data_IF_509066474496
#
_entry.id   IF_509066474496
#
_cell.length_a   1.000
_cell.length_b   1.000
_cell.length_c   1.000
_cell.angle_alpha   90.00
_cell.angle_beta   90.00
_cell.angle_gamma   90.00
#
_symmetry.space_group_name_H-M   'P 1'
#
loop_
_entity.id
_entity.type
_entity.pdbx_description
1 polymer ?
#
# COMPACT_ATOMS: atom_id res chain seq x y z
N UNK A 1 18.03 -3.12 6.28
CA UNK A 1 17.88 -4.32 6.25
C UNK A 1 16.34 -4.69 5.82
N UNK A 2 15.88 -4.24 4.51
CA UNK A 2 14.45 -3.58 4.22
C UNK A 2 14.45 -5.22 3.18
N UNK A 3 14.47 -6.31 3.72
CA UNK A 3 14.74 -7.98 3.59
C UNK A 3 14.13 -7.82 2.10
N UNK A 4 14.15 -8.90 1.07
CA UNK A 4 13.56 -9.76 0.08
C UNK A 4 13.59 -10.81 0.56
N UNK A 5 14.05 -11.40 1.66
CA UNK A 5 14.02 -12.94 2.45
C UNK A 5 12.36 -12.97 3.01
N UNK A 6 11.54 -12.10 3.17
CA UNK A 6 9.99 -12.51 3.72
C UNK A 6 8.81 -12.33 3.25
N UNK A 7 9.48 -11.68 1.44
CA UNK A 7 8.18 -11.68 0.82
C UNK A 7 8.47 -12.85 -0.64
N UNK A 8 9.90 -13.47 -0.46
CA UNK A 8 9.88 -15.05 -0.71
C UNK A 8 9.07 -16.18 0.21
N UNK A 9 8.80 -15.48 1.29
CA UNK A 9 8.57 -16.91 2.26
C UNK A 9 6.94 -16.89 2.13
N UNK A 10 6.14 -16.07 2.09
CA UNK A 10 4.52 -15.99 1.52
C UNK A 10 4.28 -16.43 0.21
N UNK A 11 5.45 -16.07 -0.45
CA UNK A 11 4.99 -16.53 -2.11
C UNK A 11 5.54 -18.55 -2.31
N UNK A 12 6.55 -18.76 -0.92
CA UNK A 12 6.53 -19.93 -0.54
C UNK A 12 5.32 -21.25 -0.39
N UNK A 13 5.15 -20.40 0.77
CA UNK A 13 3.77 -20.98 1.59
C UNK A 13 2.89 -20.98 0.92
N UNK A 14 2.62 -20.64 -0.20
CA UNK A 14 1.43 -20.24 -0.93
C UNK A 14 1.68 -21.27 -1.97
N UNK A 15 3.02 -21.47 -2.88
CA UNK A 15 3.47 -22.50 -3.82
C UNK A 15 3.06 -23.74 -3.14
N UNK A 16 3.80 -23.99 -2.11
CA UNK A 16 3.63 -25.27 -1.34
C UNK A 16 2.62 -25.59 -0.89
N UNK A 17 1.41 -25.00 -0.97
CA UNK A 17 0.23 -25.27 -0.48
C UNK A 17 0.01 -25.37 1.39
N UNK A 18 0.99 -24.71 1.67
CA UNK A 18 0.63 -24.73 3.32
C UNK A 18 0.10 -23.44 3.79
N UNK A 19 -0.30 -22.63 2.92
CA UNK A 19 -1.62 -21.97 2.79
C UNK A 19 -2.29 -21.47 2.18
N UNK A 20 -3.52 -21.31 1.78
CA UNK A 20 -4.18 -21.16 0.38
C UNK A 20 -4.04 -19.64 0.11
N UNK A 21 -4.42 -18.79 1.24
CA UNK A 21 -4.27 -17.58 0.90
C UNK A 21 -3.80 -16.70 2.27
N UNK A 22 -3.60 -14.95 1.64
CA UNK A 22 -3.14 -14.16 2.53
C UNK A 22 -3.89 -13.32 3.07
N UNK A 23 -4.46 -11.70 4.22
CA UNK A 23 -4.17 -11.04 4.19
C UNK A 23 -3.58 -9.72 3.71
N UNK A 24 -3.76 -9.01 2.47
CA UNK A 24 -2.46 -7.88 2.71
C UNK A 24 -3.20 -6.86 1.70
N UNK A 25 -2.24 -5.89 1.87
CA UNK A 25 -2.60 -4.47 1.39
C UNK A 25 -2.45 -4.65 -0.16
N UNK A 26 -3.34 -3.96 -0.97
CA UNK A 26 -3.55 -3.85 -1.96
C UNK A 26 -2.04 -3.60 -2.70
N UNK A 27 -1.52 -2.28 -2.49
CA UNK A 27 -0.08 -1.69 -3.29
C UNK A 27 0.78 -3.00 -2.59
N UNK A 28 1.04 -4.01 -1.56
CA UNK A 28 2.17 -4.73 -1.42
C UNK A 28 2.28 -5.94 -2.42
N UNK A 29 1.18 -6.41 -2.90
CA UNK A 29 1.12 -7.72 -3.76
C UNK A 29 2.03 -7.43 -4.90
N UNK A 30 2.18 -6.24 -5.23
CA UNK A 30 3.19 -5.78 -6.52
C UNK A 30 4.61 -6.55 -6.12
N UNK A 31 4.94 -6.27 -4.86
CA UNK A 31 6.76 -6.96 -4.29
C UNK A 31 6.57 -8.96 -4.27
N UNK A 32 5.31 -8.62 -4.41
CA UNK A 32 5.61 -10.90 -3.98
C UNK A 32 5.72 -11.09 -5.18
N UNK A 33 7.45 -11.23 -5.69
CA UNK A 33 7.37 -11.69 -7.31
C UNK A 33 8.04 -13.07 -6.95
N UNK A 34 8.26 -14.00 -8.30
CA UNK A 34 9.43 -14.78 -8.02
C UNK A 34 10.74 -14.45 -8.11
N UNK A 35 11.31 -16.30 -8.30
CA UNK A 35 13.05 -15.81 -8.28
C UNK A 35 13.60 -15.05 -9.45
N UNK A 36 12.37 -15.19 -11.21
CA UNK A 36 12.63 -14.47 -12.06
C UNK A 36 12.16 -12.95 -11.82
N UNK A 37 11.90 -12.72 -10.84
CA UNK A 37 11.18 -11.08 -10.43
C UNK A 37 9.91 -10.78 -10.94
N UNK A 38 9.18 -11.83 -11.50
CA UNK A 38 7.59 -11.95 -12.37
C UNK A 38 6.59 -11.57 -11.01
N UNK A 39 5.61 -11.11 -11.18
CA UNK A 39 4.32 -10.89 -10.09
C UNK A 39 4.08 -12.38 -9.82
N UNK A 40 4.18 -12.70 -9.17
CA UNK A 40 3.78 -14.65 -8.12
C UNK A 40 2.37 -14.49 -7.46
N UNK A 41 1.91 -13.42 -7.42
CA UNK A 41 0.41 -13.28 -6.28
C UNK A 41 -0.27 -12.51 -7.30
N UNK A 42 -1.50 -12.71 -6.49
CA UNK A 42 -2.94 -11.30 -7.38
C UNK A 42 -3.77 -11.66 -6.21
N UNK A 43 -4.51 -10.49 -6.19
CA UNK A 43 -5.49 -9.90 -5.58
C UNK A 43 -6.90 -10.66 -5.67
N UNK A 44 -7.52 -11.19 -4.68
CA UNK A 44 -8.61 -11.93 -5.35
C UNK A 44 -9.93 -11.71 -4.31
N UNK A 45 -11.22 -11.21 -4.76
CA UNK A 45 -12.05 -11.24 -3.74
C UNK A 45 -12.67 -9.47 -3.38
N UNK A 46 -13.61 -9.24 -3.36
CA UNK A 46 -13.91 -7.94 -2.35
C UNK A 46 -12.92 -7.45 -1.23
N UNK A 47 -12.75 -5.95 -1.32
CA UNK A 47 -11.59 -5.82 0.22
C UNK A 47 -12.54 -5.92 1.17
N UNK A 48 -11.29 -6.48 2.23
CA UNK A 48 -12.20 -6.87 3.34
C UNK A 48 -12.81 -5.26 4.17
N UNK A 49 -11.60 -4.39 3.76
CA UNK A 49 -11.62 -3.14 4.72
C UNK A 49 -11.07 -1.94 4.14
N UNK A 50 -10.84 -1.11 4.20
CA UNK A 50 -10.00 0.42 4.26
C UNK A 50 -9.41 1.11 5.18
N UNK A 51 -7.94 1.33 5.32
CA UNK A 51 -7.94 1.71 5.75
C UNK A 51 -6.35 2.69 5.71
N UNK A 52 -6.59 4.10 6.22
CA UNK A 52 -4.95 4.78 5.98
C UNK A 52 -4.05 4.72 6.16
N UNK A 53 -3.17 4.78 5.46
CA UNK A 53 -1.53 5.06 6.22
C UNK A 53 -0.82 6.06 6.82
N UNK A 54 -0.65 6.41 8.08
CA UNK A 54 -0.99 7.20 8.86
C UNK A 54 0.94 7.68 9.54
N UNK A 55 1.39 8.39 10.06
CA UNK A 55 2.60 9.41 10.43
C UNK A 55 2.39 8.80 11.79
N UNK A 56 3.14 8.05 12.71
CA UNK A 56 2.86 7.99 14.13
C UNK A 56 3.95 8.94 15.01
N UNK A 57 3.52 9.73 16.13
CA UNK A 57 4.48 10.93 16.32
C UNK A 57 4.00 10.05 18.06
N UNK A 58 5.07 10.96 18.93
CA UNK A 58 4.41 10.53 20.19
C UNK A 58 3.72 11.01 20.48
N UNK A 59 2.95 10.55 21.81
CA UNK A 59 1.56 11.35 22.07
C UNK A 59 1.61 12.94 22.75
N UNK A 60 2.71 13.34 23.05
CA UNK A 60 2.89 15.01 23.64
C UNK A 60 3.15 15.93 22.55
N UNK A 61 3.43 15.25 21.15
CA UNK A 61 3.96 15.85 19.95
C UNK A 61 2.73 17.11 18.73
N UNK A 62 1.75 17.15 19.83
CA UNK A 62 0.80 17.86 18.98
C UNK A 62 1.16 19.15 18.17
N UNK A 63 2.20 20.16 18.40
CA UNK A 63 2.31 20.96 17.81
C UNK A 63 3.42 20.46 16.30
N UNK A 64 4.27 19.13 16.65
CA UNK A 64 4.61 18.74 15.09
C UNK A 64 3.58 18.23 14.60
N UNK A 65 2.33 17.06 15.04
CA UNK A 65 1.33 16.58 14.46
C UNK A 65 0.61 17.72 13.32
N UNK A 66 0.70 18.70 14.21
CA UNK A 66 -0.55 19.82 13.62
C UNK A 66 0.28 20.61 11.68
N UNK A 67 1.63 20.14 12.46
CA UNK A 67 2.66 20.98 11.43
C UNK A 67 3.02 20.16 10.26
N UNK A 68 3.09 18.74 10.33
CA UNK A 68 2.99 17.68 9.54
C UNK A 68 1.43 17.29 9.11
N UNK A 69 0.49 17.73 9.63
CA UNK A 69 -0.94 17.55 8.77
C UNK A 69 -1.33 18.31 7.94
N UNK A 70 -0.59 19.94 8.45
CA UNK A 70 -0.66 21.28 7.20
C UNK A 70 0.00 20.67 6.08
N UNK A 71 1.26 20.48 6.01
CA UNK A 71 2.27 20.08 5.28
C UNK A 71 2.05 18.97 4.02
N UNK A 72 1.51 17.82 4.81
CA UNK A 72 0.70 16.91 3.84
C UNK A 72 -0.82 17.12 2.94
N UNK A 73 -1.49 18.11 3.96
CA UNK A 73 -2.89 18.08 3.00
C UNK A 73 -2.56 19.89 2.38
N UNK A 74 -1.24 20.03 2.23
CA UNK A 74 -0.87 21.36 1.07
C UNK A 74 -0.45 20.35 0.25
N UNK A 75 0.64 19.36 -0.09
CA UNK A 75 1.19 18.78 -0.64
C UNK A 75 0.14 17.36 -1.36
N UNK A 76 -0.67 17.07 -0.37
CA UNK A 76 -2.03 16.50 -1.76
C UNK A 76 -3.15 17.36 -2.59
N UNK A 77 -3.35 18.75 -1.81
CA UNK A 77 -3.79 19.68 -2.60
C UNK A 77 -3.53 20.42 -3.85
N UNK A 78 -1.93 19.99 -3.72
CA UNK A 78 -1.23 20.47 -4.97
C UNK A 78 -0.81 19.48 -6.20
N UNK A 79 -1.32 18.00 -5.96
CA UNK A 79 -1.03 16.62 -6.65
C UNK A 79 0.28 16.43 -6.52
N UNK A 80 0.86 17.34 -5.40
CA UNK A 80 2.21 16.23 -5.48
C UNK A 80 2.62 14.72 -5.05
N UNK A 81 1.57 14.58 -3.94
CA UNK A 81 1.81 13.67 -3.03
C UNK A 81 0.89 12.22 -4.21
N UNK A 82 0.16 12.71 -5.05
CA UNK A 82 -0.38 11.92 -6.27
C UNK A 82 0.75 11.23 -7.30
N UNK A 83 1.18 12.60 -7.82
CA UNK A 83 2.57 12.28 -8.42
C UNK A 83 3.61 11.22 -7.86
N UNK A 84 4.09 11.38 -6.97
CA UNK A 84 4.68 10.88 -6.29
C UNK A 84 4.35 9.18 -6.02
N UNK A 85 3.08 8.94 -6.26
CA UNK A 85 2.02 7.73 -5.81
C UNK A 85 2.14 7.41 -7.10
N UNK A 86 2.35 7.98 -8.15
CA UNK A 86 1.99 7.30 -9.22
C UNK A 86 3.39 6.87 -9.83
N UNK A 87 4.79 7.72 -9.74
CA UNK A 87 6.29 7.41 -9.88
C UNK A 87 6.64 6.14 -9.46
N UNK A 88 6.03 5.73 -7.85
CA UNK A 88 6.42 4.75 -7.06
C UNK A 88 5.87 3.85 -7.30
N UNK A 89 4.61 3.64 -7.29
CA UNK A 89 3.85 2.31 -8.05
C UNK A 89 3.16 2.10 -8.68
N UNK A 90 2.63 3.10 -9.67
CA UNK A 90 2.32 3.28 -11.07
C UNK A 90 0.81 3.36 -10.70
N UNK A 91 -0.15 3.45 -9.54
CA UNK A 91 -1.08 3.87 -9.44
C UNK A 91 -1.03 5.03 -8.43
N UNK A 92 -2.18 6.09 -8.03
CA UNK A 92 -2.94 6.64 -7.66
C UNK A 92 -3.94 6.20 -6.33
N UNK A 93 -2.94 6.12 -5.02
CA UNK A 93 -3.40 5.88 -3.85
C UNK A 93 -3.57 7.16 -2.75
N UNK A 94 -3.96 7.88 -3.56
CA UNK A 94 -4.36 9.27 -2.98
C UNK A 94 -6.33 9.11 -2.74
N UNK A 95 -6.46 8.53 -3.32
CA UNK A 95 -8.32 8.48 -3.60
C UNK A 95 -8.64 6.63 -2.76
N UNK A 96 -9.46 6.93 -2.22
CA UNK A 96 -10.27 6.30 -1.33
C UNK A 96 -10.77 5.12 -2.27
N UNK A 97 -11.76 3.73 -1.71
CA UNK A 97 -11.96 2.79 -2.61
C UNK A 97 -13.12 3.11 -3.04
N UNK A 98 -13.64 4.24 -2.17
CA UNK A 98 -15.03 4.61 -2.75
C UNK A 98 -14.69 5.36 -3.82
N UNK A 99 -13.72 6.40 -4.43
CA UNK A 99 -13.84 7.42 -5.19
C UNK A 99 -13.48 6.46 -6.39
N UNK A 100 -12.24 5.52 -6.39
CA UNK A 100 -12.05 4.35 -7.19
C UNK A 100 -13.22 3.54 -7.66
N UNK A 101 -14.27 2.89 -6.93
CA UNK A 101 -15.52 2.37 -7.96
C UNK A 101 -16.11 2.88 -8.37
N UNK A 102 -16.28 4.48 -7.97
CA UNK A 102 -17.09 5.24 -8.74
C UNK A 102 -16.69 5.26 -10.07
N UNK A 103 -15.07 5.77 -10.14
CA UNK A 103 -13.91 5.65 -11.89
C UNK A 103 -14.41 4.46 -12.77
N UNK A 104 -14.66 3.63 -12.02
CA UNK A 104 -14.86 2.16 -12.78
C UNK A 104 -16.28 1.98 -13.42
N UNK A 105 -17.10 3.01 -12.87
CA UNK A 105 -18.90 2.65 -14.03
C UNK A 105 -18.75 3.55 -14.79
#
# INVERSE_FOLDING_TARGET
MYGNGAAHDLVELIRTKRVDATLQTDFSVRFETDEEGNQALKLVGEPLFEGGVHYVLRKEEDELAAKLDEAVRAAKADGTIAKLSMEWFGQDFTKSLQELGESLR
#
